data_IF_730277040693
#
_entry.id   IF_730277040693
#
_cell.length_a   1.000
_cell.length_b   1.000
_cell.length_c   1.000
_cell.angle_alpha   90.00
_cell.angle_beta   90.00
_cell.angle_gamma   90.00
#
_symmetry.space_group_name_H-M   'P 1'
#
loop_
_entity.id
_entity.type
_entity.pdbx_description
1 polymer ?
#
# COMPACT_ATOMS: atom_id res chain seq x y z
N UNK A 1 7.20 -32.02 -15.83
CA UNK A 1 8.40 -32.58 -17.10
C UNK A 1 7.43 -31.55 -18.31
N UNK A 2 8.95 -30.41 -18.67
CA UNK A 2 9.03 -29.19 -18.81
C UNK A 2 8.11 -29.51 -20.34
N UNK A 3 8.81 -30.39 -21.19
CA UNK A 3 8.48 -30.46 -22.61
C UNK A 3 7.06 -31.27 -22.85
N UNK A 4 6.31 -31.75 -21.64
CA UNK A 4 5.33 -32.64 -21.62
C UNK A 4 4.35 -31.18 -21.16
N UNK A 5 4.34 -30.10 -20.57
CA UNK A 5 3.69 -29.05 -19.90
C UNK A 5 3.69 -28.15 -21.81
N UNK A 6 4.46 -27.94 -22.03
CA UNK A 6 4.51 -27.43 -23.26
C UNK A 6 3.93 -27.81 -24.45
N UNK A 7 3.94 -29.06 -24.68
CA UNK A 7 3.27 -29.83 -25.84
C UNK A 7 1.88 -29.68 -25.36
N UNK A 8 1.24 -29.91 -24.49
CA UNK A 8 0.00 -29.87 -23.64
C UNK A 8 -0.53 -28.13 -24.25
N UNK A 9 0.00 -27.28 -23.66
CA UNK A 9 0.22 -26.16 -23.58
C UNK A 9 -0.24 -25.63 -25.25
N UNK A 10 0.87 -26.36 -26.10
CA UNK A 10 0.87 -26.15 -27.63
C UNK A 10 -0.66 -26.63 -27.98
N UNK A 11 -1.25 -27.52 -27.85
CA UNK A 11 -2.39 -28.29 -28.10
C UNK A 11 -3.74 -27.57 -27.61
N UNK A 12 -3.68 -26.66 -26.12
CA UNK A 12 -4.66 -26.02 -26.31
C UNK A 12 -4.94 -24.54 -27.04
N UNK A 13 -3.38 -24.25 -27.05
CA UNK A 13 -3.69 -23.64 -28.23
C UNK A 13 -4.35 -23.91 -29.45
N UNK A 14 -3.74 -25.07 -30.12
CA UNK A 14 -4.70 -25.36 -31.36
C UNK A 14 -5.86 -26.07 -31.18
N UNK A 15 -6.36 -26.16 -30.19
CA UNK A 15 -7.67 -26.26 -29.92
C UNK A 15 -8.45 -25.47 -29.28
N UNK A 16 -7.75 -24.04 -29.52
CA UNK A 16 -8.73 -22.70 -28.69
C UNK A 16 -9.17 -22.74 -27.53
N UNK A 17 -8.77 -23.93 -26.79
CA UNK A 17 -8.76 -23.99 -25.11
C UNK A 17 -8.46 -23.00 -24.13
N UNK A 18 -9.27 -21.46 -24.32
CA UNK A 18 -8.32 -20.53 -23.08
C UNK A 18 -8.58 -20.90 -21.78
N UNK A 19 -9.80 -22.10 -21.09
CA UNK A 19 -10.28 -22.33 -20.40
C UNK A 19 -9.32 -23.13 -19.60
N UNK A 20 -8.70 -24.19 -20.38
CA UNK A 20 -7.75 -25.51 -20.20
C UNK A 20 -6.64 -24.59 -19.74
N UNK A 21 -6.26 -23.94 -21.29
CA UNK A 21 -4.81 -22.92 -21.05
C UNK A 21 -4.61 -22.59 -19.82
N UNK A 22 -5.67 -21.77 -19.26
CA UNK A 22 -5.75 -21.07 -17.55
C UNK A 22 -5.17 -21.83 -16.82
N UNK A 23 -6.13 -22.68 -16.35
CA UNK A 23 -6.24 -24.12 -15.21
C UNK A 23 -4.57 -24.69 -15.66
N UNK A 24 -4.20 -25.25 -16.84
CA UNK A 24 -3.22 -25.71 -16.98
C UNK A 24 -2.02 -24.70 -16.67
N UNK A 25 -1.55 -23.88 -16.75
CA UNK A 25 -0.89 -22.84 -16.45
C UNK A 25 -1.52 -22.12 -14.28
N UNK A 26 -2.30 -22.15 -14.46
CA UNK A 26 -2.40 -22.47 -12.78
C UNK A 26 -2.06 -23.78 -11.80
N UNK A 27 -2.25 -24.84 -12.47
CA UNK A 27 -2.08 -25.92 -12.25
C UNK A 27 -0.42 -26.13 -11.83
N UNK A 28 0.57 -26.44 -13.26
CA UNK A 28 1.28 -26.35 -13.89
C UNK A 28 2.43 -25.72 -13.73
N UNK A 29 3.41 -25.02 -13.17
CA UNK A 29 4.26 -23.82 -13.30
C UNK A 29 6.12 -24.06 -13.79
N UNK A 30 5.77 -24.94 -14.14
CA UNK A 30 7.33 -26.17 -15.31
C UNK A 30 7.17 -25.67 -16.64
N UNK A 31 7.21 -24.51 -17.13
CA UNK A 31 7.19 -24.84 -18.86
C UNK A 31 8.24 -22.94 -19.12
N UNK A 32 7.94 -22.57 -19.78
CA UNK A 32 8.36 -21.44 -20.52
C UNK A 32 7.13 -20.30 -20.63
N UNK A 33 7.37 -19.63 -19.94
CA UNK A 33 6.17 -18.70 -19.40
C UNK A 33 6.74 -17.11 -20.43
N UNK A 34 7.67 -17.00 -20.73
CA UNK A 34 8.69 -15.88 -21.87
C UNK A 34 7.89 -16.46 -23.14
N UNK A 35 8.78 -17.58 -23.80
CA UNK A 35 8.22 -18.15 -25.15
C UNK A 35 7.01 -18.40 -25.17
N UNK A 36 6.25 -18.93 -24.31
CA UNK A 36 4.80 -19.21 -24.28
C UNK A 36 3.87 -17.88 -24.58
N UNK A 37 4.03 -16.65 -23.87
CA UNK A 37 3.42 -15.38 -23.87
C UNK A 37 3.38 -14.61 -25.49
N UNK A 38 4.69 -15.01 -24.94
CA UNK A 38 5.26 -13.86 -27.17
C UNK A 38 4.50 -14.74 -28.06
N UNK A 39 4.09 -16.54 -27.97
CA UNK A 39 3.51 -16.86 -28.91
C UNK A 39 1.99 -16.26 -28.87
N UNK A 40 1.43 -16.64 -27.84
CA UNK A 40 0.18 -16.18 -27.73
C UNK A 40 -0.23 -14.36 -27.81
N UNK A 41 0.78 -13.84 -27.83
CA UNK A 41 0.52 -12.40 -28.21
C UNK A 41 0.21 -12.37 -29.54
N UNK A 42 0.92 -13.01 -30.88
CA UNK A 42 0.50 -12.95 -31.97
C UNK A 42 -1.09 -13.84 -32.53
N UNK A 43 -1.84 -14.55 -31.65
CA UNK A 43 -2.87 -14.90 -31.75
C UNK A 43 -4.05 -14.30 -31.49
N UNK A 44 -4.69 -14.75 -32.78
CA UNK A 44 -6.23 -14.06 -33.30
C UNK A 44 -7.34 -13.28 -31.79
N UNK A 45 -7.41 -14.05 -31.23
CA UNK A 45 -8.33 -14.10 -30.43
C UNK A 45 -7.92 -13.57 -29.07
N UNK A 46 -8.65 -12.51 -28.31
CA UNK A 46 -8.11 -11.50 -27.24
C UNK A 46 -7.97 -12.26 -25.60
N UNK A 47 -8.80 -13.19 -25.70
CA UNK A 47 -8.61 -14.26 -24.59
C UNK A 47 -7.37 -14.64 -24.01
N UNK A 48 -6.56 -15.26 -25.57
CA UNK A 48 -4.82 -15.88 -25.55
C UNK A 48 -4.17 -14.90 -25.14
N UNK A 49 -4.21 -13.88 -25.38
CA UNK A 49 -3.46 -12.26 -25.40
C UNK A 49 -3.85 -11.68 -24.30
N UNK A 50 -5.07 -11.92 -23.73
CA UNK A 50 -5.26 -11.82 -22.21
C UNK A 50 -4.33 -12.76 -21.33
N UNK A 51 -4.39 -14.05 -21.44
CA UNK A 51 -3.97 -15.07 -20.81
C UNK A 51 -2.09 -14.84 -20.88
N UNK A 52 -1.53 -13.94 -22.46
CA UNK A 52 -0.07 -13.72 -22.30
C UNK A 52 0.21 -12.47 -21.26
N UNK A 53 -0.68 -12.01 -21.22
CA UNK A 53 -0.60 -10.48 -20.02
C UNK A 53 -0.15 -10.97 -18.68
N UNK A 54 -1.59 -11.65 -18.32
CA UNK A 54 -1.26 -12.89 -16.99
C UNK A 54 0.11 -13.39 -16.72
N UNK A 55 0.72 -14.39 -18.07
CA UNK A 55 1.88 -14.58 -18.12
C UNK A 55 2.95 -13.78 -17.38
N UNK A 56 2.36 -12.54 -18.31
CA UNK A 56 3.69 -11.53 -18.13
C UNK A 56 3.74 -10.93 -16.77
N UNK A 57 2.59 -10.74 -16.04
CA UNK A 57 2.68 -10.00 -14.84
C UNK A 57 2.92 -11.18 -13.58
N UNK A 58 2.87 -12.70 -14.20
CA UNK A 58 3.42 -13.88 -13.70
C UNK A 58 4.61 -13.49 -13.13
N UNK A 59 6.00 -13.00 -14.31
CA UNK A 59 7.22 -13.01 -14.88
C UNK A 59 7.81 -11.15 -14.18
N UNK A 60 6.85 -10.68 -13.50
CA UNK A 60 7.30 -9.79 -12.52
C UNK A 60 7.49 -8.53 -14.36
N UNK A 61 6.80 -8.50 -15.12
CA UNK A 61 7.40 -8.08 -16.29
C UNK A 61 6.39 -7.45 -16.96
N UNK A 62 6.15 -5.94 -16.02
CA UNK A 62 4.90 -5.00 -15.96
C UNK A 62 4.76 -3.94 -17.19
N UNK A 63 5.93 -3.97 -17.72
CA UNK A 63 5.79 -3.19 -19.23
C UNK A 63 5.21 -3.76 -20.13
N UNK A 64 5.65 -4.84 -20.52
CA UNK A 64 5.40 -5.92 -21.18
C UNK A 64 3.63 -5.99 -21.20
N UNK A 65 3.08 -6.45 -19.92
CA UNK A 65 1.71 -6.59 -19.66
C UNK A 65 0.78 -5.53 -20.22
N UNK A 66 1.26 -4.46 -19.84
CA UNK A 66 0.58 -2.91 -19.59
C UNK A 66 0.83 -2.50 -21.08
N UNK A 67 1.47 -2.51 -21.75
CA UNK A 67 1.53 -2.18 -23.37
C UNK A 67 0.82 -3.04 -24.09
N UNK A 68 0.91 -4.55 -23.86
CA UNK A 68 -0.14 -5.36 -24.65
C UNK A 68 -1.72 -5.56 -24.51
N UNK A 69 -2.04 -4.99 -23.00
CA UNK A 69 -3.25 -4.48 -22.90
C UNK A 69 -3.83 -3.00 -23.33
N UNK A 70 -3.15 -2.04 -23.74
CA UNK A 70 -2.78 -1.11 -24.38
C UNK A 70 -3.31 -1.33 -25.61
N UNK A 71 -2.83 -2.50 -25.98
CA UNK A 71 -2.70 -2.94 -27.48
C UNK A 71 -4.61 -3.76 -27.50
N UNK A 72 -4.99 -4.32 -26.67
CA UNK A 72 -6.07 -4.71 -26.38
C UNK A 72 -7.61 -4.86 -26.24
N UNK A 73 -6.96 -2.73 -25.93
CA UNK A 73 -8.22 -1.92 -24.97
C UNK A 73 -8.32 -2.44 -23.91
N UNK A 74 -7.98 -3.45 -23.46
CA UNK A 74 -8.18 -4.16 -22.24
C UNK A 74 -7.71 -3.66 -20.96
N UNK A 75 -9.19 -2.70 -20.33
CA UNK A 75 -9.03 -1.37 -19.61
C UNK A 75 -8.98 -2.11 -18.25
N UNK A 76 -9.71 -2.89 -18.01
CA UNK A 76 -9.86 -3.29 -16.75
C UNK A 76 -9.07 -3.81 -15.89
N UNK A 77 -8.45 -5.00 -17.05
CA UNK A 77 -7.17 -5.77 -16.37
C UNK A 77 -5.36 -4.61 -16.36
N UNK A 78 -5.74 -4.26 -17.52
CA UNK A 78 -4.70 -2.61 -17.21
C UNK A 78 -4.41 -2.11 -16.37
N UNK A 79 -5.52 -1.79 -15.16
CA UNK A 79 -5.50 -1.03 -14.01
C UNK A 79 -5.28 -1.80 -13.03
N UNK A 80 -5.76 -2.94 -12.90
CA UNK A 80 -5.02 -4.47 -11.90
C UNK A 80 -3.96 -4.61 -12.00
N UNK A 81 -3.31 -4.55 -13.23
CA UNK A 81 -2.00 -4.64 -13.61
C UNK A 81 -0.90 -3.51 -12.83
N UNK A 82 -1.53 -2.26 -13.10
CA UNK A 82 -0.49 -0.84 -13.12
C UNK A 82 -0.81 -0.67 -11.35
N UNK A 83 -1.68 -1.22 -10.75
CA UNK A 83 -1.95 -1.17 -9.20
C UNK A 83 -1.21 -2.07 -8.51
N UNK A 84 -1.04 -3.74 -8.96
CA UNK A 84 -0.25 -4.19 -8.76
C UNK A 84 1.76 -4.14 -8.73
N UNK A 85 1.94 -3.43 -9.75
CA UNK A 85 3.11 -2.74 -10.19
C UNK A 85 3.38 -2.34 -9.41
N UNK A 86 2.77 -1.50 -8.27
CA UNK A 86 3.68 -0.60 -7.60
C UNK A 86 4.85 0.61 -8.45
N UNK A 87 5.04 0.52 -9.52
CA UNK A 87 5.33 1.50 -10.18
C UNK A 87 4.61 2.55 -10.65
N UNK A 88 5.52 4.12 -9.94
CA UNK A 88 4.55 5.38 -10.51
C UNK A 88 4.55 5.37 -12.56
N UNK A 89 5.83 5.06 -12.49
CA UNK A 89 5.95 5.54 -14.21
C UNK A 89 5.01 5.03 -15.22
N UNK A 90 4.72 3.41 -14.45
CA UNK A 90 4.12 2.77 -15.49
C UNK A 90 2.46 3.30 -15.53
N UNK A 91 2.01 3.96 -14.42
CA UNK A 91 0.80 4.24 -13.71
C UNK A 91 0.63 5.68 -14.66
N UNK A 92 1.43 6.21 -14.32
CA UNK A 92 1.62 7.73 -15.27
C UNK A 92 1.43 7.62 -16.25
N UNK A 93 1.90 6.71 -17.34
CA UNK A 93 1.80 6.84 -18.35
C UNK A 93 0.77 5.68 -19.18
N UNK A 94 0.22 5.10 -18.58
CA UNK A 94 -1.07 4.64 -18.24
C UNK A 94 -2.78 5.52 -18.81
N UNK A 95 -2.39 6.22 -17.27
CA UNK A 95 -3.10 7.02 -17.64
C UNK A 95 -2.87 8.24 -18.78
N UNK A 96 -1.71 8.90 -18.89
CA UNK A 96 -1.72 9.68 -20.56
C UNK A 96 -2.46 8.99 -21.31
N UNK A 97 -1.74 7.77 -21.77
CA UNK A 97 -2.64 7.29 -22.64
C UNK A 97 -4.35 6.70 -22.46
N UNK A 98 -4.71 6.80 -22.00
CA UNK A 98 -6.33 7.13 -20.70
C UNK A 98 -6.69 8.05 -21.52
N UNK A 99 -6.59 9.49 -21.42
CA UNK A 99 -6.51 10.95 -22.08
C UNK A 99 -6.48 11.49 -23.33
N UNK A 100 -5.43 10.67 -24.07
CA UNK A 100 -5.71 11.06 -25.55
C UNK A 100 -6.24 10.13 -25.99
N UNK A 101 -6.42 9.04 -25.66
CA UNK A 101 -7.89 8.22 -26.34
C UNK A 101 -9.32 8.27 -25.49
N UNK A 102 -8.97 9.73 -24.73
CA UNK A 102 -10.75 10.63 -24.63
C UNK A 102 -11.74 9.64 -23.63
N UNK A 103 -10.95 8.38 -23.32
CA UNK A 103 -11.69 7.37 -21.75
C UNK A 103 -11.77 8.34 -20.30
N UNK A 104 -12.79 8.87 -20.16
CA UNK A 104 -12.81 9.44 -18.99
C UNK A 104 -13.43 8.58 -18.07
N UNK A 105 -13.88 8.09 -18.07
CA UNK A 105 -14.42 7.14 -17.77
C UNK A 105 -13.56 6.35 -16.87
N UNK A 106 -12.74 5.58 -17.46
CA UNK A 106 -11.34 5.06 -17.95
C UNK A 106 -10.28 5.52 -16.49
N UNK A 107 -10.46 6.88 -16.83
CA UNK A 107 -9.57 7.59 -16.04
C UNK A 107 -10.29 7.58 -14.85
N UNK A 108 -11.29 8.16 -14.52
CA UNK A 108 -11.76 7.93 -13.15
C UNK A 108 -11.08 6.64 -12.45
N UNK A 109 -11.77 5.44 -13.05
CA UNK A 109 -11.43 4.42 -12.30
C UNK A 109 -10.14 3.90 -12.37
N UNK A 110 -9.35 4.46 -13.22
CA UNK A 110 -7.73 4.49 -12.56
C UNK A 110 -7.63 4.88 -11.70
N UNK A 111 -8.00 5.92 -11.09
CA UNK A 111 -7.45 6.65 -9.87
C UNK A 111 -7.89 6.23 -8.85
N UNK A 112 -9.18 5.71 -8.71
CA UNK A 112 -9.48 4.60 -7.60
C UNK A 112 -8.20 3.83 -7.04
N UNK A 113 -8.35 2.91 -8.50
CA UNK A 113 -7.61 1.63 -8.36
C UNK A 113 -6.00 1.96 -7.46
N UNK A 114 -5.22 2.79 -8.41
CA UNK A 114 -4.08 3.66 -8.27
C UNK A 114 -3.45 4.56 -7.24
N UNK A 115 -4.52 4.48 -6.17
CA UNK A 115 -4.80 5.29 -5.27
C UNK A 115 -3.53 5.92 -4.43
N UNK A 116 -2.80 4.83 -3.79
CA UNK A 116 -1.72 5.23 -3.14
C UNK A 116 -0.53 5.45 -4.07
N UNK A 117 -0.40 5.19 -5.43
CA UNK A 117 0.94 5.24 -6.49
C UNK A 117 0.80 6.39 -6.75
N UNK A 118 -0.40 7.02 -7.11
CA UNK A 118 -0.42 8.32 -8.17
C UNK A 118 0.03 9.66 -7.42
N UNK A 119 0.77 10.80 -7.93
CA UNK A 119 0.83 11.93 -7.32
C UNK A 119 0.35 12.60 -7.82
N UNK A 120 -0.95 13.57 -6.52
CA UNK A 120 -1.94 14.46 -6.57
C UNK A 120 -1.51 15.58 -8.19
N UNK A 121 -0.55 15.76 -7.67
CA UNK A 121 -0.06 16.99 -9.20
C UNK A 121 -0.08 16.91 -9.94
N UNK A 122 0.46 15.93 -10.91
CA UNK A 122 0.34 15.15 -12.20
C UNK A 122 -1.02 15.24 -12.66
N UNK A 123 -1.69 14.15 -11.41
CA UNK A 123 -3.41 14.44 -11.86
C UNK A 123 -3.87 15.18 -12.11
N UNK A 124 -3.53 16.29 -11.37
CA UNK A 124 -4.40 17.79 -11.19
C UNK A 124 -3.83 18.50 -12.71
N UNK A 125 -2.87 18.41 -12.90
CA UNK A 125 -1.99 18.99 -14.38
C UNK A 125 -2.89 18.38 -15.53
N UNK A 126 -2.82 16.88 -15.90
CA UNK A 126 -3.51 16.21 -16.39
C UNK A 126 -4.92 16.95 -16.95
N UNK A 127 -5.55 16.23 -15.11
CA UNK A 127 -6.96 16.83 -15.37
C UNK A 127 -7.35 18.23 -15.92
N UNK A 128 -6.57 18.79 -15.88
CA UNK A 128 -6.50 20.86 -16.33
C UNK A 128 -6.16 20.66 -17.60
N UNK A 129 -5.47 20.18 -18.19
CA UNK A 129 -4.95 19.94 -19.61
C UNK A 129 -5.97 19.17 -20.74
N UNK A 130 -6.93 18.74 -19.75
CA UNK A 130 -7.75 17.70 -20.99
C UNK A 130 -9.05 18.00 -20.53
N UNK A 131 -9.31 19.20 -19.55
CA UNK A 131 -10.78 19.78 -19.52
C UNK A 131 -11.84 18.97 -18.32
N UNK A 132 -11.50 17.57 -17.78
CA UNK A 132 -12.06 16.76 -17.39
C UNK A 132 -11.85 16.52 -15.46
N UNK A 133 -11.42 17.88 -15.54
CA UNK A 133 -11.54 18.16 -13.68
C UNK A 133 -13.25 17.62 -12.56
N UNK A 134 -14.37 17.63 -13.15
CA UNK A 134 -14.86 17.13 -12.50
C UNK A 134 -15.35 15.57 -12.13
N UNK A 135 -14.63 14.79 -13.02
CA UNK A 135 -14.43 13.07 -12.50
C UNK A 135 -13.01 13.06 -11.69
N UNK A 136 -11.76 14.07 -11.13
CA UNK A 136 -10.69 13.66 -10.88
C UNK A 136 -11.44 14.54 -8.99
N UNK A 137 -12.46 15.36 -9.16
CA UNK A 137 -12.69 15.69 -7.93
C UNK A 137 -13.04 14.78 -6.71
N UNK A 138 -13.48 13.76 -6.96
CA UNK A 138 -14.22 13.31 -5.76
C UNK A 138 -12.72 12.28 -5.28
N UNK A 139 -11.31 12.13 -5.87
CA UNK A 139 -10.16 11.70 -5.70
C UNK A 139 -9.37 12.03 -5.09
N UNK A 140 -9.63 13.70 -5.47
CA UNK A 140 -8.94 15.04 -4.85
C UNK A 140 -9.31 15.15 -3.56
N UNK A 141 -10.64 15.28 -3.46
CA UNK A 141 -10.97 15.29 -1.67
C UNK A 141 -11.31 14.36 -1.31
N UNK A 142 -10.85 12.90 -1.59
CA UNK A 142 -10.27 12.15 -0.51
C UNK A 142 -8.98 12.43 -0.06
N UNK A 143 -8.31 12.49 -1.14
CA UNK A 143 -6.26 12.85 -0.64
C UNK A 143 -6.43 13.92 0.42
N UNK A 144 -6.95 14.72 -0.07
CA UNK A 144 -6.98 16.65 0.87
C UNK A 144 -7.28 16.08 2.13
N UNK A 145 -8.64 15.28 2.41
CA UNK A 145 -9.48 14.74 3.83
C UNK A 145 -8.13 13.90 4.89
N UNK A 146 -7.77 13.00 3.86
CA UNK A 146 -6.63 11.82 4.70
C UNK A 146 -5.69 12.46 5.13
N UNK A 147 -4.97 13.63 3.89
CA UNK A 147 -3.57 14.27 4.16
C UNK A 147 -4.09 15.00 5.53
N UNK A 148 -4.87 16.59 5.28
CA UNK A 148 -5.41 17.04 6.65
C UNK A 148 -5.56 15.89 8.05
N UNK A 149 -6.25 15.05 7.75
CA UNK A 149 -6.58 13.98 8.52
C UNK A 149 -5.17 13.08 9.48
N UNK A 150 -3.96 13.09 9.13
CA UNK A 150 -2.81 12.46 8.60
C UNK A 150 -1.61 13.80 9.24
N UNK A 151 -2.13 14.64 8.97
CA UNK A 151 -1.00 16.04 9.48
C UNK A 151 -1.94 16.01 10.78
N UNK A 152 -3.22 16.65 10.97
CA UNK A 152 -3.73 16.77 12.14
C UNK A 152 -3.22 15.50 13.67
N UNK A 153 -3.12 14.36 13.59
CA UNK A 153 -2.74 13.36 13.91
C UNK A 153 -1.04 13.45 14.11
N UNK A 154 -0.48 13.39 13.08
CA UNK A 154 0.93 13.70 13.74
C UNK A 154 1.29 14.88 14.42
N UNK A 155 0.11 16.54 14.22
CA UNK A 155 0.67 17.62 15.15
C UNK A 155 -0.05 16.99 16.62
N UNK A 156 -1.02 16.22 16.37
CA UNK A 156 -1.34 15.85 18.27
C UNK A 156 -0.50 15.05 18.49
N UNK A 157 0.09 14.25 18.14
CA UNK A 157 1.31 13.03 18.59
C UNK A 157 2.47 14.05 19.14
N UNK A 158 2.89 14.71 18.19
CA UNK A 158 4.29 15.35 18.07
C UNK A 158 3.76 16.76 19.40
N UNK A 159 2.50 17.48 19.67
CA UNK A 159 2.29 17.62 20.95
C UNK A 159 2.49 17.31 21.97
N UNK A 160 1.77 15.88 22.12
CA UNK A 160 1.50 14.75 23.32
C UNK A 160 3.20 14.41 23.64
N UNK A 161 4.43 14.75 22.63
CA UNK A 161 5.96 14.01 22.98
C UNK A 161 6.20 15.50 23.19
N UNK A 162 6.05 16.37 22.79
CA UNK A 162 6.84 18.03 23.45
C UNK A 162 6.62 18.24 24.94
N UNK A 163 4.83 17.83 25.17
CA UNK A 163 5.01 17.89 26.23
C UNK A 163 4.99 16.36 27.38
N UNK A 164 5.30 15.45 26.81
CA UNK A 164 6.31 14.34 27.23
C UNK A 164 7.65 14.57 27.57
N UNK A 165 8.01 15.50 27.01
CA UNK A 165 10.06 15.93 26.72
C UNK A 165 9.54 16.85 27.80
N UNK A 166 9.05 17.83 28.03
CA UNK A 166 8.75 19.44 28.63
C UNK A 166 8.75 18.61 30.43
N UNK A 167 8.14 17.38 30.30
CA UNK A 167 7.21 16.99 31.65
C UNK A 167 8.59 15.50 32.26
N UNK A 168 9.19 15.54 31.26
CA UNK A 168 10.48 15.00 31.51
C UNK A 168 11.58 15.77 32.10
N UNK A 169 11.51 16.83 31.43
CA UNK A 169 12.98 17.59 31.74
C UNK A 169 12.66 18.40 33.15
N UNK A 170 11.36 18.33 33.27
CA UNK A 170 10.87 19.39 34.45
C UNK A 170 10.58 18.31 36.25
N UNK A 171 11.26 17.36 35.57
CA UNK A 171 11.05 15.94 36.89
C UNK A 171 12.33 16.82 37.95
N UNK A 172 12.41 17.09 39.19
CA UNK A 172 13.70 18.47 39.59
C UNK A 172 14.26 17.03 40.33
N UNK A 173 15.13 16.85 40.63
CA UNK A 173 16.63 16.24 40.99
C UNK A 173 15.32 16.15 42.77
N UNK A 174 15.23 15.19 43.46
CA UNK A 174 14.69 14.83 44.51
C UNK A 174 15.37 15.72 45.49
N UNK A 175 15.39 16.97 45.88
CA UNK A 175 15.71 17.92 47.12
C UNK A 175 14.08 18.02 47.82
N UNK A 176 13.90 17.03 48.66
CA UNK A 176 13.29 17.15 49.91
C UNK A 176 14.15 17.58 50.84
N UNK A 177 14.05 18.74 51.14
CA UNK A 177 14.22 19.29 52.35
C UNK A 177 13.10 19.43 53.17
N UNK A 178 13.22 18.34 54.23
CA UNK A 178 12.28 18.54 55.37
C UNK A 178 13.00 18.45 56.85
N UNK A 179 13.20 19.69 57.31
CA UNK A 179 13.43 19.88 58.38
C UNK A 179 14.09 20.89 59.21
N UNK A 180 13.37 21.99 59.79
CA UNK A 180 13.73 22.85 60.79
C UNK A 180 15.07 23.26 61.04
N UNK A 181 15.95 23.89 61.28
CA UNK A 181 17.24 24.61 61.91
C UNK A 181 16.97 24.45 63.16
N UNK A 182 18.19 23.64 63.92
CA UNK A 182 18.67 24.25 64.89
C UNK A 182 20.39 23.54 64.86
N UNK A 183 21.18 24.13 65.82
CA UNK A 183 22.66 24.23 65.94
C UNK A 183 23.28 22.93 66.54
N UNK A 184 24.00 22.00 66.20
CA UNK A 184 25.41 22.00 66.89
C UNK A 184 26.08 20.50 66.65
N UNK A 185 27.58 20.38 66.24
CA UNK A 185 28.32 19.51 66.62
C UNK A 185 28.62 18.35 66.04
N UNK A 186 29.63 17.51 65.75
CA UNK A 186 29.63 16.51 64.77
C UNK A 186 30.07 15.31 65.61
N UNK A 187 30.11 13.80 64.58
CA UNK A 187 30.12 12.85 65.36
C UNK A 187 29.49 11.52 64.81
N UNK A 188 30.51 10.61 64.16
CA UNK A 188 30.34 9.11 64.01
C UNK A 188 29.25 8.49 63.87
N UNK A 189 29.89 8.08 62.48
CA UNK A 189 29.35 6.39 62.39
C UNK A 189 27.88 5.84 62.09
N UNK A 190 27.96 5.18 60.82
CA UNK A 190 28.13 3.25 61.09
C UNK A 190 26.98 3.03 60.33
N UNK A 191 26.96 2.51 59.30
CA UNK A 191 26.34 1.11 58.80
C UNK A 191 24.83 1.31 57.99
N UNK A 192 24.85 0.96 57.00
CA UNK A 192 24.31 -0.69 56.94
C UNK A 192 22.87 -0.60 56.41
N UNK A 193 21.47 -1.43 55.77
CA UNK A 193 21.98 -2.47 54.64
C UNK A 193 20.61 -2.76 54.06
N UNK A 194 20.83 -3.04 52.46
CA UNK A 194 19.70 -4.44 51.84
C UNK A 194 18.15 -4.20 52.06
N UNK A 195 17.63 -4.61 50.91
CA UNK A 195 17.77 -5.60 50.41
C UNK A 195 16.80 -5.69 48.65
N UNK A 196 17.34 -5.84 47.68
CA UNK A 196 16.39 -7.13 46.71
C UNK A 196 14.80 -6.98 47.36
N UNK A 197 14.01 -7.03 46.05
CA UNK A 197 14.20 -7.78 44.78
C UNK A 197 13.26 -6.88 43.91
N UNK A 198 12.81 -7.37 42.43
CA UNK A 198 12.38 -7.64 41.55
C UNK A 198 10.99 -8.29 41.13
N UNK A 199 10.09 -7.99 40.10
CA UNK A 199 9.08 -8.81 39.83
C UNK A 199 7.85 -7.79 39.00
N UNK A 200 7.98 -7.65 37.85
CA UNK A 200 6.85 -6.89 36.97
C UNK A 200 5.73 -8.18 37.12
N UNK A 201 5.09 -7.34 37.04
CA UNK A 201 3.38 -7.71 35.71
C UNK A 201 2.53 -6.55 35.40
N UNK A 202 1.90 -6.17 34.65
CA UNK A 202 0.74 -5.52 34.41
C UNK A 202 -0.71 -6.05 35.01
N UNK A 203 -1.69 -5.45 35.03
CA UNK A 203 -3.06 -5.67 34.92
C UNK A 203 -3.61 -4.76 33.85
N UNK A 204 -4.75 -5.83 32.97
CA UNK A 204 -5.34 -5.53 32.55
C UNK A 204 -6.83 -5.31 32.79
N UNK A 205 -7.68 -3.76 32.45
CA UNK A 205 -9.00 -4.32 32.89
C UNK A 205 -10.01 -3.95 31.97
N UNK A 206 -11.12 -4.28 32.00
CA UNK A 206 -12.00 -4.29 30.93
C UNK A 206 -13.41 -3.92 31.64
N UNK A 207 -14.59 -2.90 31.05
CA UNK A 207 -15.62 -3.07 31.69
C UNK A 207 -16.05 -2.08 32.57
N UNK A 208 -17.30 -0.73 31.94
CA UNK A 208 -17.35 -0.21 32.67
C UNK A 208 -18.86 -0.11 31.99
N UNK A 209 -20.31 -0.09 33.11
CA UNK A 209 -21.60 -0.08 32.71
C UNK A 209 -22.19 0.84 32.81
N UNK A 210 -22.87 1.18 31.48
CA UNK A 210 -23.51 2.87 31.30
C UNK A 210 -25.10 2.42 31.90
N UNK A 211 -25.49 3.30 32.53
CA UNK A 211 -27.08 3.65 32.83
C UNK A 211 -27.55 4.80 31.69
N UNK A 212 -29.05 4.45 31.31
CA UNK A 212 -29.96 4.73 30.78
C UNK A 212 -30.53 5.93 31.94
N UNK A 213 -30.72 7.20 31.02
CA UNK A 213 -31.71 7.94 31.45
C UNK A 213 -31.64 9.63 30.82
N UNK A 214 -32.03 10.06 30.13
CA UNK A 214 -32.85 10.78 29.71
C UNK A 214 -33.81 10.95 28.61
#
# INVERSE_FOLDING_TARGET
NKAINEALNNLLIEEEDYQGLRNSIDAYDNFDNITLAQRLEKHELTEFRRISAYLYKGNNRWKQAVELCKKDRLYKDSMTYASESRQCEIAEELISWFLDEKLFECFGACLFQCYDLLRPDVILELAWRHNIMDFAMPYMIQIMREYITKVDKLEQSDHVRTENETANDQKPIDFTVQGPLMITAPGMGVYQQSAFAAGGVYPTYSGAPGYSNY
#
